data_IF_846317989732
#
_entry.id   IF_846317989732
#
_cell.length_a   1.000
_cell.length_b   1.000
_cell.length_c   1.000
_cell.angle_alpha   90.00
_cell.angle_beta   90.00
_cell.angle_gamma   90.00
#
_symmetry.space_group_name_H-M   'P 1'
#
loop_
_entity.id
_entity.type
_entity.pdbx_description
1 polymer ?
#
# COMPACT_ATOMS: atom_id res chain seq x y z
N UNK A 1 4.93 -4.87 -0.03
CA UNK A 1 4.79 -5.72 -0.42
C UNK A 1 4.31 -6.56 0.17
N UNK A 2 5.09 -7.43 1.26
CA UNK A 2 4.35 -8.39 2.19
C UNK A 2 2.82 -8.26 2.81
N UNK A 3 2.55 -6.68 3.17
CA UNK A 3 1.21 -6.41 3.84
C UNK A 3 -0.08 -6.83 3.01
N UNK A 4 0.38 -6.50 1.41
CA UNK A 4 -0.48 -7.06 0.42
C UNK A 4 -0.71 -8.59 -0.06
N UNK A 5 0.37 -9.03 -0.01
CA UNK A 5 0.25 -10.71 -0.03
C UNK A 5 -0.53 -11.26 1.48
N UNK A 6 0.06 -10.77 2.52
CA UNK A 6 -1.01 -10.97 3.22
C UNK A 6 -2.64 -10.62 3.66
N UNK A 7 -3.16 -9.56 3.01
CA UNK A 7 -4.09 -9.15 3.27
C UNK A 7 -4.64 -10.01 1.69
N UNK A 8 -4.41 -10.20 0.79
CA UNK A 8 -4.42 -11.37 -0.45
C UNK A 8 -4.82 -12.62 0.06
N UNK A 9 -4.40 -13.32 0.96
CA UNK A 9 -4.39 -14.53 1.57
C UNK A 9 -5.76 -14.12 2.41
N UNK A 10 -5.97 -13.65 3.45
CA UNK A 10 -6.97 -13.28 4.50
C UNK A 10 -8.12 -13.10 3.50
N UNK A 11 -7.84 -12.30 2.09
CA UNK A 11 -9.32 -11.87 1.54
C UNK A 11 -10.26 -13.19 0.56
N UNK A 12 -8.88 -14.09 0.32
CA UNK A 12 -9.84 -15.41 -0.34
C UNK A 12 -10.12 -16.56 0.90
N UNK A 13 -9.54 -16.12 2.12
CA UNK A 13 -10.23 -17.09 3.36
C UNK A 13 -11.97 -16.83 3.45
N UNK A 14 -11.96 -15.44 3.22
CA UNK A 14 -13.35 -14.40 3.41
C UNK A 14 -14.43 -15.42 2.10
N UNK A 15 -13.63 -14.47 1.11
CA UNK A 15 -14.58 -14.89 -0.14
C UNK A 15 -14.30 -15.92 -1.33
N UNK A 16 -15.19 -16.57 -2.07
CA UNK A 16 -14.82 -17.47 -2.43
C UNK A 16 -15.65 -16.75 -4.31
N UNK A 17 -14.29 -17.45 -5.38
CA UNK A 17 -14.24 -16.89 -6.08
C UNK A 17 -14.46 -15.61 -6.77
N UNK A 18 -13.68 -14.71 -5.81
CA UNK A 18 -13.13 -13.18 -6.44
C UNK A 18 -11.70 -13.10 -6.05
N UNK A 19 -11.30 -12.77 -7.54
CA UNK A 19 -10.20 -12.15 -7.62
C UNK A 19 -9.63 -10.92 -7.22
N UNK A 20 -9.05 -10.45 -6.12
CA UNK A 20 -8.67 -8.96 -5.71
C UNK A 20 -7.39 -8.85 -6.76
N UNK A 21 -7.68 -7.60 -7.49
CA UNK A 21 -6.31 -6.49 -8.31
C UNK A 21 -6.23 -5.69 -7.95
N UNK A 22 -5.16 -5.28 -7.57
CA UNK A 22 -4.07 -4.02 -7.05
C UNK A 22 -4.30 -3.15 -7.86
N UNK A 23 -4.94 -1.96 -7.99
CA UNK A 23 -4.31 -0.64 -9.12
C UNK A 23 -3.58 0.34 -8.46
N UNK A 24 -2.19 0.13 -8.35
CA UNK A 24 -1.06 0.87 -7.57
C UNK A 24 -1.31 2.48 -8.44
N UNK A 25 -1.68 2.56 -9.51
CA UNK A 25 -2.07 4.13 -10.32
C UNK A 25 -2.53 4.87 -9.41
N UNK A 26 -4.01 4.39 -8.76
CA UNK A 26 -5.18 4.96 -8.03
C UNK A 26 -4.15 4.92 -6.24
N UNK A 27 -3.39 4.22 -5.59
CA UNK A 27 -2.88 4.38 -4.39
C UNK A 27 -2.12 5.35 -4.11
N UNK A 28 -2.09 5.94 -2.88
CA UNK A 28 -1.08 7.15 -2.30
C UNK A 28 -0.51 5.59 -1.25
N UNK A 29 1.06 6.36 -0.77
CA UNK A 29 1.66 5.79 0.27
C UNK A 29 1.68 7.27 1.17
N UNK A 30 2.33 7.25 2.79
CA UNK A 30 2.60 8.37 3.42
C UNK A 30 3.64 7.68 3.75
N UNK A 31 5.22 8.25 3.39
CA UNK A 31 6.49 8.12 3.76
C UNK A 31 6.78 9.63 4.50
N UNK A 32 7.52 8.99 5.75
CA UNK A 32 8.05 10.09 7.02
C UNK A 32 9.39 10.52 6.00
N UNK A 33 9.57 11.14 5.30
CA UNK A 33 11.22 11.76 4.93
C UNK A 33 12.18 12.35 6.47
N UNK A 34 12.84 11.60 6.83
CA UNK A 34 13.75 11.91 7.64
C UNK A 34 14.84 13.17 7.20
N UNK A 35 13.96 14.63 7.15
CA UNK A 35 15.37 15.09 6.28
C UNK A 35 15.66 16.01 7.78
N UNK A 36 17.17 16.55 8.07
CA UNK A 36 17.96 17.69 9.10
C UNK A 36 17.34 18.48 8.06
N UNK A 37 17.24 20.06 9.29
CA UNK A 37 16.64 19.59 10.86
C UNK A 37 14.98 19.20 11.08
N UNK A 38 14.06 18.50 10.21
CA UNK A 38 12.93 18.33 10.42
C UNK A 38 12.58 16.97 9.68
N UNK A 39 12.14 16.17 10.35
CA UNK A 39 11.43 15.45 9.62
C UNK A 39 9.68 15.65 8.87
N UNK A 40 9.87 15.43 7.57
CA UNK A 40 8.28 15.58 6.78
C UNK A 40 7.77 14.09 6.46
N UNK A 41 6.32 14.64 6.82
CA UNK A 41 5.39 13.71 5.89
C UNK A 41 5.07 14.36 4.56
N UNK A 42 5.41 12.87 3.77
CA UNK A 42 5.54 12.85 2.58
C UNK A 42 4.34 11.97 1.96
N UNK A 43 3.06 12.47 1.62
CA UNK A 43 1.98 11.87 0.72
C UNK A 43 2.53 11.83 -1.08
N UNK A 44 2.71 10.60 -1.57
CA UNK A 44 3.45 10.39 -2.45
C UNK A 44 2.18 9.37 -3.55
N UNK A 45 2.43 9.30 -4.57
CA UNK A 45 1.80 8.36 -5.27
C UNK A 45 2.39 6.93 -4.89
N UNK A 46 1.64 5.50 -5.28
CA UNK A 46 2.59 4.25 -4.93
C UNK A 46 3.49 3.86 -5.91
N UNK A 47 3.45 4.63 -7.18
CA UNK A 47 4.94 4.62 -7.92
C UNK A 47 5.63 5.87 -7.78
N UNK A 48 5.94 6.46 -7.24
CA UNK A 48 7.26 7.55 -6.62
C UNK A 48 8.13 6.23 -5.98
#
# INVERSE_FOLDING_TARGET
IKCVEVFKEFYQTKTKHRKLTWIYSLGTCNINGKFEPKTMELIVTTYQ
#
